data_IF_963803075658
#
_entry.id   IF_963803075658
#
_cell.length_a   1.000
_cell.length_b   1.000
_cell.length_c   1.000
_cell.angle_alpha   90.00
_cell.angle_beta   90.00
_cell.angle_gamma   90.00
#
_symmetry.space_group_name_H-M   'P 1'
#
loop_
_entity.id
_entity.type
_entity.pdbx_description
1 polymer ?
#
# COMPACT_ATOMS: atom_id res chain seq x y z
N UNK A 1 27.55 20.12 12.22
CA UNK A 1 28.32 18.85 11.97
C UNK A 1 28.09 18.77 10.39
N UNK A 2 29.09 18.24 9.34
CA UNK A 2 28.75 18.24 7.88
C UNK A 2 28.08 16.55 7.76
N UNK A 3 27.09 16.56 7.14
CA UNK A 3 26.08 15.36 7.04
C UNK A 3 27.41 14.68 5.93
N UNK A 4 27.52 13.16 5.59
CA UNK A 4 27.91 12.67 4.63
C UNK A 4 26.57 12.46 3.81
N UNK A 5 27.32 12.18 2.09
CA UNK A 5 26.26 11.44 1.24
C UNK A 5 25.40 10.04 1.63
N UNK A 6 26.37 9.23 2.00
CA UNK A 6 26.02 8.07 2.96
C UNK A 6 24.58 8.35 3.72
N UNK A 7 24.87 9.19 4.60
CA UNK A 7 24.05 9.81 5.82
C UNK A 7 22.31 10.37 4.95
N UNK A 8 22.65 11.06 3.96
CA UNK A 8 21.73 11.96 3.50
C UNK A 8 20.93 10.98 2.50
N UNK A 9 21.51 10.22 1.76
CA UNK A 9 20.22 9.17 1.12
C UNK A 9 20.03 8.27 1.64
N UNK A 10 20.64 7.81 2.68
CA UNK A 10 19.73 7.06 4.15
C UNK A 10 18.91 7.71 4.66
N UNK A 11 18.79 9.00 5.18
CA UNK A 11 17.34 9.93 5.50
C UNK A 11 16.05 9.40 5.06
N UNK A 12 16.00 9.37 3.98
CA UNK A 12 14.97 8.87 2.42
C UNK A 12 14.05 7.87 3.53
N UNK A 13 14.69 6.81 3.85
CA UNK A 13 14.01 5.85 4.65
C UNK A 13 14.25 5.70 5.83
N UNK A 14 12.80 6.12 6.42
CA UNK A 14 11.96 6.39 7.60
C UNK A 14 13.37 7.10 8.67
N UNK A 15 13.83 8.11 7.62
CA UNK A 15 15.23 8.85 8.53
C UNK A 15 14.36 10.61 8.83
N UNK A 16 15.66 11.58 8.86
CA UNK A 16 15.19 12.63 9.12
C UNK A 16 14.52 13.49 7.83
N UNK A 17 14.26 12.46 6.68
CA UNK A 17 14.15 13.22 5.42
C UNK A 17 13.03 12.21 4.74
N UNK A 18 12.37 11.46 5.42
CA UNK A 18 11.54 10.36 5.21
C UNK A 18 10.57 10.81 3.84
N UNK A 19 10.71 9.73 2.93
CA UNK A 19 10.25 9.89 1.66
C UNK A 19 9.78 8.45 0.59
N UNK A 20 8.59 8.48 1.10
CA UNK A 20 8.32 6.63 0.78
C UNK A 20 8.70 6.14 -1.05
N UNK A 21 8.23 7.35 -1.86
CA UNK A 21 8.94 7.62 -3.20
C UNK A 21 10.49 6.88 -3.08
N UNK A 22 11.05 7.45 -2.39
CA UNK A 22 12.64 7.47 -2.65
C UNK A 22 13.31 6.79 -1.70
N UNK A 23 12.72 5.98 -0.11
CA UNK A 23 13.60 5.31 0.09
C UNK A 23 14.21 4.29 -0.31
N UNK A 24 14.04 3.59 -1.29
CA UNK A 24 14.58 2.65 -1.79
C UNK A 24 16.47 3.48 -2.35
N UNK A 25 16.76 4.95 -2.11
CA UNK A 25 17.88 4.82 -2.14
C UNK A 25 18.91 4.62 -0.66
N UNK A 26 18.37 4.21 -0.09
CA UNK A 26 18.75 2.92 0.92
C UNK A 26 19.90 1.83 0.58
N UNK A 27 19.13 1.22 -0.66
CA UNK A 27 19.27 -0.25 -1.43
C UNK A 27 20.67 -0.03 -2.23
N UNK A 28 20.76 1.19 -2.18
CA UNK A 28 21.62 1.86 -3.34
C UNK A 28 23.14 1.95 -2.96
N UNK A 29 24.15 1.63 -3.43
CA UNK A 29 25.66 2.48 -3.11
C UNK A 29 25.35 3.38 -3.00
N UNK A 30 26.57 4.60 -2.82
CA UNK A 30 26.84 6.13 -2.94
C UNK A 30 26.86 6.28 -4.23
N UNK A 31 27.63 5.26 -4.71
CA UNK A 31 28.13 5.57 -6.39
C UNK A 31 26.51 5.31 -7.01
N UNK A 32 26.06 4.47 -6.61
CA UNK A 32 24.81 4.28 -7.74
C UNK A 32 23.91 5.33 -7.02
N UNK A 33 23.82 5.82 -5.94
CA UNK A 33 22.67 6.77 -5.73
C UNK A 33 23.16 8.04 -6.09
N UNK A 34 24.05 8.69 -6.55
CA UNK A 34 24.91 9.31 -6.96
C UNK A 34 24.74 9.93 -8.85
N UNK A 35 24.94 8.50 -9.45
CA UNK A 35 24.79 8.20 -10.77
C UNK A 35 22.51 8.23 -11.07
N UNK A 36 22.07 8.09 -10.02
CA UNK A 36 20.69 7.96 -9.87
C UNK A 36 20.56 9.94 -10.18
N UNK A 37 21.26 10.41 -9.23
CA UNK A 37 20.60 11.77 -9.15
C UNK A 37 20.75 13.00 -10.76
N UNK A 38 22.39 12.19 -10.63
CA UNK A 38 23.10 12.84 -12.05
C UNK A 38 22.13 12.50 -12.89
N UNK A 39 21.56 11.56 -13.62
CA UNK A 39 20.49 11.25 -14.56
C UNK A 39 19.40 11.85 -14.39
N UNK A 40 18.71 11.86 -13.25
CA UNK A 40 17.78 12.79 -12.39
C UNK A 40 17.66 13.52 -13.23
N UNK A 41 18.52 14.79 -12.49
CA UNK A 41 19.02 15.85 -13.09
C UNK A 41 18.49 16.33 -14.54
N UNK A 42 19.58 16.00 -15.72
CA UNK A 42 19.56 15.68 -17.30
C UNK A 42 17.94 15.62 -17.73
N UNK A 43 17.12 14.10 -16.89
CA UNK A 43 16.17 14.48 -17.67
C UNK A 43 14.84 15.33 -17.07
N UNK A 44 15.49 15.77 -15.60
CA UNK A 44 14.55 16.87 -15.31
C UNK A 44 14.60 18.21 -16.15
N UNK A 45 15.54 18.84 -16.81
CA UNK A 45 16.08 19.85 -17.68
C UNK A 45 15.23 19.30 -19.05
N UNK A 46 15.21 18.10 -19.46
CA UNK A 46 14.73 17.50 -20.95
C UNK A 46 13.36 17.56 -19.92
N UNK A 47 12.73 17.08 -19.88
CA UNK A 47 11.02 17.60 -19.39
C UNK A 47 10.57 18.79 -19.14
N UNK A 48 11.52 19.56 -18.39
CA UNK A 48 10.96 21.59 -18.63
C UNK A 48 11.14 21.75 -20.06
N UNK A 49 12.17 21.42 -21.08
CA UNK A 49 11.81 22.11 -22.05
C UNK A 49 10.73 21.16 -23.13
N UNK A 50 10.37 20.14 -22.71
CA UNK A 50 9.37 19.51 -23.65
C UNK A 50 8.39 19.14 -23.28
N UNK A 51 8.09 19.17 -22.22
CA UNK A 51 6.97 18.90 -21.15
C UNK A 51 6.90 17.55 -21.25
N UNK A 52 7.58 16.78 -21.80
CA UNK A 52 7.22 15.21 -21.28
C UNK A 52 8.10 14.43 -20.08
N UNK A 53 7.42 14.26 -18.99
CA UNK A 53 7.83 14.18 -18.31
C UNK A 53 8.19 11.96 -17.62
N UNK A 54 7.81 11.72 -19.09
CA UNK A 54 7.35 10.00 -18.84
C UNK A 54 8.85 9.46 -19.05
N UNK A 55 10.11 10.27 -19.25
CA UNK A 55 11.61 9.92 -18.94
C UNK A 55 11.63 9.69 -17.44
N UNK A 56 11.58 11.05 -16.53
CA UNK A 56 11.49 11.04 -15.51
C UNK A 56 11.01 10.16 -14.39
N UNK A 57 9.31 9.70 -15.10
CA UNK A 57 9.28 8.67 -14.55
C UNK A 57 9.48 6.94 -14.30
N UNK A 58 9.82 6.79 -15.28
CA UNK A 58 10.32 5.77 -16.08
C UNK A 58 12.04 5.38 -15.41
N UNK A 59 12.84 6.29 -14.97
CA UNK A 59 14.21 6.27 -14.67
C UNK A 59 14.01 6.15 -12.84
N UNK A 60 12.85 6.89 -11.95
CA UNK A 60 12.40 6.24 -10.86
C UNK A 60 11.87 5.08 -10.91
N UNK A 61 11.20 4.30 -11.46
CA UNK A 61 10.95 3.30 -11.41
C UNK A 61 12.03 1.80 -11.73
N UNK A 62 13.03 2.37 -12.77
CA UNK A 62 14.27 1.82 -13.19
C UNK A 62 15.06 1.60 -12.16
N UNK A 63 15.10 2.54 -11.40
CA UNK A 63 16.34 2.70 -10.40
C UNK A 63 15.36 1.85 -8.86
N UNK A 64 13.96 2.05 -8.63
CA UNK A 64 13.41 1.59 -7.55
C UNK A 64 13.28 -0.28 -8.15
N UNK A 65 13.31 -0.66 -9.13
CA UNK A 65 12.99 -2.21 -9.32
C UNK A 65 14.18 -3.01 -9.36
N UNK A 66 15.92 -1.86 -9.39
CA UNK A 66 16.91 -2.08 -9.39
C UNK A 66 17.14 -2.25 -7.73
N UNK A 67 16.81 -1.21 -7.12
CA UNK A 67 17.04 -1.32 -5.65
C UNK A 67 16.43 -2.31 -4.91
N UNK A 68 15.54 -2.68 -5.05
CA UNK A 68 14.09 -3.84 -5.22
C UNK A 68 14.74 -5.19 -5.66
N UNK A 69 15.29 -5.49 -6.58
CA UNK A 69 16.03 -6.94 -7.33
C UNK A 69 16.98 -7.50 -6.24
N UNK A 70 16.52 -8.30 -5.37
CA UNK A 70 17.13 -9.18 -4.44
C UNK A 70 16.60 -10.53 -3.98
N UNK A 71 16.85 -11.69 -3.50
CA UNK A 71 16.15 -12.56 -2.65
C UNK A 71 15.23 -11.43 -1.52
N UNK A 72 14.18 -12.20 -2.02
CA UNK A 72 13.34 -12.20 -0.66
C UNK A 72 13.55 -13.15 0.50
N UNK A 73 13.03 -12.49 1.50
CA UNK A 73 13.18 -13.25 3.20
C UNK A 73 12.01 -14.61 2.71
N UNK A 74 11.16 -14.25 2.20
CA UNK A 74 9.81 -15.14 1.66
C UNK A 74 9.82 -15.91 0.61
N UNK A 75 10.38 -17.01 0.63
CA UNK A 75 9.95 -17.92 -0.60
C UNK A 75 8.99 -19.12 0.25
N UNK A 76 8.05 -19.53 -0.56
CA UNK A 76 7.11 -20.01 0.07
C UNK A 76 7.29 -21.67 -1.12
N UNK A 77 8.01 -22.97 -0.37
CA UNK A 77 7.64 -23.91 -1.58
C UNK A 77 5.89 -24.40 -2.21
N UNK A 78 5.25 -24.43 -1.44
CA UNK A 78 3.88 -23.89 -2.16
C UNK A 78 3.50 -22.83 -2.66
N UNK A 79 2.59 -23.03 -3.56
CA UNK A 79 2.05 -22.38 -4.03
C UNK A 79 0.58 -22.47 -3.39
N UNK A 80 -0.19 -21.34 -2.27
CA UNK A 80 -1.43 -21.73 -2.60
C UNK A 80 -2.46 -20.85 -3.28
N UNK A 81 -2.34 -22.15 -4.45
CA UNK A 81 -3.40 -21.46 -4.98
C UNK A 81 -4.70 -22.71 -5.21
N UNK A 82 -5.76 -21.65 -4.56
CA UNK A 82 -6.98 -22.68 -4.84
C UNK A 82 -7.67 -21.96 -5.57
N UNK A 83 -8.50 -23.41 -6.55
CA UNK A 83 -9.29 -22.83 -7.71
C UNK A 83 -10.60 -22.11 -7.09
N UNK A 84 -10.90 -21.53 -7.74
CA UNK A 84 -12.51 -21.11 -7.21
C UNK A 84 -13.53 -22.03 -7.74
N UNK A 85 -14.42 -22.30 -6.88
CA UNK A 85 -15.70 -23.43 -6.86
C UNK A 85 -16.87 -23.31 -7.39
N UNK A 86 -16.92 -21.60 -7.81
CA UNK A 86 -17.75 -21.35 -8.59
C UNK A 86 -17.08 -20.28 -10.23
N UNK A 87 -17.85 -20.51 -11.32
CA UNK A 87 -17.85 -19.06 -12.35
C UNK A 87 -17.64 -18.40 -11.54
N UNK A 88 -16.45 -17.27 -11.92
CA UNK A 88 -16.49 -15.17 -11.49
C UNK A 88 -18.13 -15.05 -11.40
N UNK A 89 -18.77 -14.97 -11.88
CA UNK A 89 -19.90 -14.37 -12.35
C UNK A 89 -21.33 -15.09 -11.84
N UNK A 90 -20.95 -15.98 -10.57
CA UNK A 90 -21.73 -16.60 -9.90
C UNK A 90 -21.07 -16.62 -8.51
N UNK A 91 -19.91 -15.93 -8.22
CA UNK A 91 -19.01 -15.93 -6.79
C UNK A 91 -19.34 -14.63 -6.17
N UNK A 92 -19.53 -14.84 -4.40
CA UNK A 92 -19.61 -13.81 -3.95
C UNK A 92 -18.15 -13.26 -3.25
N UNK A 93 -17.85 -11.71 -4.38
CA UNK A 93 -16.21 -11.19 -3.98
C UNK A 93 -16.35 -10.36 -2.85
N UNK A 94 -15.34 -10.63 -1.74
CA UNK A 94 -14.72 -9.78 -1.13
C UNK A 94 -13.68 -8.83 -1.19
N UNK A 95 -13.33 -7.74 -0.69
CA UNK A 95 -11.91 -6.79 -0.62
C UNK A 95 -11.44 -6.37 0.21
N UNK A 96 -9.79 -6.71 0.32
CA UNK A 96 -9.06 -6.31 1.34
C UNK A 96 -8.06 -6.06 1.04
N UNK A 97 -7.58 -4.70 1.60
CA UNK A 97 -6.46 -3.95 1.30
C UNK A 97 -5.50 -3.70 2.31
N UNK A 98 -3.84 -3.30 2.40
CA UNK A 98 -3.18 -3.01 3.26
C UNK A 98 -2.89 -1.53 3.44
N UNK A 99 -4.06 -0.69 2.86
CA UNK A 99 -3.54 0.62 2.04
C UNK A 99 -3.85 1.64 3.91
N UNK A 100 -4.70 1.00 4.65
CA UNK A 100 -5.11 1.93 5.54
C UNK A 100 -5.72 2.92 5.40
N UNK A 101 -7.02 2.87 4.06
CA UNK A 101 -8.35 3.43 4.40
C UNK A 101 -8.92 3.27 5.48
N UNK A 102 -10.60 4.50 5.52
CA UNK A 102 -11.10 4.42 6.45
C UNK A 102 -11.95 5.34 6.17
N UNK A 103 -13.20 5.34 6.59
CA UNK A 103 -14.26 6.55 6.47
C UNK A 103 -14.05 7.78 7.17
N UNK A 104 -14.32 8.93 6.89
CA UNK A 104 -14.23 9.81 7.33
C UNK A 104 -15.00 9.69 8.94
N UNK A 105 -14.37 10.37 10.29
CA UNK A 105 -15.11 10.18 11.44
C UNK A 105 -15.22 8.50 11.77
N UNK A 106 -14.26 7.76 11.10
CA UNK A 106 -14.02 6.51 11.68
C UNK A 106 -12.89 5.97 11.76
N UNK A 107 -12.21 7.47 12.47
CA UNK A 107 -10.46 6.65 12.46
C UNK A 107 -10.17 5.93 13.60
N UNK A 108 -9.51 4.81 12.96
CA UNK A 108 -8.97 3.19 13.62
C UNK A 108 -8.41 3.77 15.36
N UNK A 109 -7.75 4.84 15.35
CA UNK A 109 -7.32 5.75 16.44
C UNK A 109 -6.13 4.38 17.00
N UNK A 110 -5.46 4.27 16.21
CA UNK A 110 -3.68 3.88 15.81
C UNK A 110 -3.45 3.85 17.49
N UNK A 111 -2.94 3.00 18.70
CA UNK A 111 -2.35 3.14 19.78
C UNK A 111 -3.16 4.20 20.90
N UNK A 112 -4.60 4.81 20.25
CA UNK A 112 -5.28 5.34 21.12
C UNK A 112 -5.49 7.01 20.91
N UNK A 113 -4.68 7.12 19.81
CA UNK A 113 -4.17 8.37 19.40
C UNK A 113 -4.88 8.59 18.55
N UNK A 114 -6.21 9.83 19.08
CA UNK A 114 -7.22 10.30 18.00
C UNK A 114 -6.51 11.26 16.76
N UNK A 115 -7.04 11.09 15.51
CA UNK A 115 -7.06 12.08 14.51
C UNK A 115 -5.35 11.96 14.08
N UNK A 116 -4.72 10.93 14.41
CA UNK A 116 -3.04 10.78 14.21
C UNK A 116 -2.59 11.43 13.10
N UNK A 117 -2.03 12.15 12.37
CA UNK A 117 -1.32 12.74 11.23
C UNK A 117 -0.78 12.01 10.36
N UNK A 118 -0.70 11.68 9.16
CA UNK A 118 -0.09 11.08 8.19
C UNK A 118 1.99 11.25 8.70
N UNK A 119 2.23 12.67 9.18
CA UNK A 119 3.64 12.55 9.43
C UNK A 119 4.11 11.93 10.92
N UNK A 120 2.74 11.87 11.62
CA UNK A 120 3.23 11.08 12.95
C UNK A 120 3.35 9.68 13.01
N UNK A 121 2.27 8.86 11.82
CA UNK A 121 2.21 7.49 11.22
C UNK A 121 3.78 7.28 10.40
N UNK A 122 4.36 8.04 9.94
CA UNK A 122 5.34 7.74 9.48
C UNK A 122 6.91 7.60 10.46
N UNK A 123 6.52 8.53 11.44
CA UNK A 123 7.40 8.57 12.64
C UNK A 123 7.64 7.59 13.48
N UNK A 124 6.05 7.07 13.78
CA UNK A 124 5.96 5.93 14.61
C UNK A 124 5.82 4.63 14.46
N UNK A 125 6.67 4.87 12.51
CA UNK A 125 6.60 3.28 11.79
C UNK A 125 7.21 1.95 12.59
N UNK A 126 7.96 2.12 13.66
CA UNK A 126 8.28 1.10 14.16
C UNK A 126 7.50 0.73 15.45
N UNK A 127 6.68 1.37 15.73
CA UNK A 127 5.62 0.59 16.40
C UNK A 127 4.52 0.08 15.71
N UNK A 128 4.21 0.83 14.54
CA UNK A 128 3.25 -0.11 13.75
C UNK A 128 3.33 -1.93 13.11
N UNK A 129 5.14 -1.84 13.22
CA UNK A 129 5.55 -2.78 12.74
C UNK A 129 5.29 -4.10 13.91
N UNK A 130 5.83 -3.79 15.13
CA UNK A 130 5.05 -4.15 16.23
C UNK A 130 3.80 -4.34 16.56
N UNK A 131 3.06 -3.90 16.11
CA UNK A 131 1.47 -3.43 16.67
C UNK A 131 0.70 -4.68 15.51
N UNK A 132 -0.32 -5.20 16.13
CA UNK A 132 -1.46 -5.73 15.68
C UNK A 132 -1.96 -5.21 15.26
N UNK A 133 -2.52 -5.43 13.81
CA UNK A 133 -3.56 -4.59 12.79
C UNK A 133 -4.52 -4.79 13.10
N UNK A 134 -4.97 -3.50 12.77
CA UNK A 134 -6.54 -3.31 12.89
C UNK A 134 -6.98 -3.06 12.12
N UNK A 135 -8.31 -3.94 11.58
CA UNK A 135 -9.32 -3.79 10.10
C UNK A 135 -10.49 -2.58 10.40
N UNK A 136 -10.00 -2.38 9.58
CA UNK A 136 -11.29 -0.72 9.25
C UNK A 136 -12.67 -1.49 8.17
N UNK A 137 -13.44 -1.61 8.42
CA UNK A 137 -15.05 -1.72 7.24
C UNK A 137 -15.27 -0.48 6.85
N UNK A 138 -15.17 -0.10 5.45
CA UNK A 138 -16.06 0.45 4.59
C UNK A 138 -17.25 -0.08 3.83
N UNK A 139 -18.12 0.62 4.02
CA UNK A 139 -19.10 0.65 3.13
C UNK A 139 -18.67 0.59 1.68
N UNK A 140 -19.20 -0.32 0.69
CA UNK A 140 -18.60 -0.12 -1.15
C UNK A 140 -19.35 1.29 -1.30
N UNK A 141 -20.20 2.22 -1.07
CA UNK A 141 -21.24 3.00 -1.32
C UNK A 141 -20.51 4.30 -1.07
N UNK A 142 -19.17 3.99 0.09
CA UNK A 142 -18.54 5.42 1.04
C UNK A 142 -18.41 6.59 -0.48
N UNK A 143 -18.97 7.53 -0.20
CA UNK A 143 -18.33 8.52 -1.41
C UNK A 143 -16.71 8.45 -1.29
N UNK A 144 -15.95 9.27 -2.32
CA UNK A 144 -14.84 9.30 -2.51
C UNK A 144 -14.04 9.98 -1.47
N UNK A 145 -15.00 11.28 -1.65
CA UNK A 145 -14.55 12.63 -0.44
C UNK A 145 -14.63 12.12 0.88
N UNK A 146 -15.04 11.24 1.70
CA UNK A 146 -15.52 10.66 3.00
C UNK A 146 -14.19 9.56 2.86
N UNK A 147 -13.80 9.17 2.06
CA UNK A 147 -12.48 8.02 2.39
C UNK A 147 -11.31 8.96 2.74
N UNK A 148 -10.61 8.21 3.60
CA UNK A 148 -9.06 9.05 4.75
C UNK A 148 -8.22 7.83 3.96
N UNK A 149 -6.84 8.28 3.91
CA UNK A 149 -5.71 6.99 4.06
C UNK A 149 -5.09 7.44 5.00
N UNK A 150 -4.40 6.69 5.66
CA UNK A 150 -3.31 7.07 6.47
C UNK A 150 -2.23 5.64 6.82
N UNK A 151 -1.30 5.80 6.27
CA UNK A 151 0.31 4.82 6.44
C UNK A 151 1.32 5.17 6.29
N UNK A 152 1.87 4.90 7.44
CA UNK A 152 3.52 4.84 7.95
C UNK A 152 4.65 4.69 6.45
N UNK A 153 4.42 3.62 6.10
CA UNK A 153 4.73 2.78 5.08
C UNK A 153 4.95 2.91 3.40
N UNK A 154 4.37 3.86 3.20
CA UNK A 154 4.17 4.58 1.82
C UNK A 154 3.78 6.12 1.55
N UNK A 155 3.69 6.71 0.58
CA UNK A 155 3.02 7.86 0.16
C UNK A 155 1.33 8.03 -0.13
N UNK A 156 0.73 8.25 0.88
CA UNK A 156 -1.18 8.15 0.73
C UNK A 156 -1.29 9.22 -0.33
N UNK A 157 -0.42 9.89 -0.75
CA UNK A 157 -1.29 11.35 -1.66
C UNK A 157 -1.67 10.74 -3.07
N UNK A 158 -1.20 9.32 -3.74
CA UNK A 158 -1.48 9.16 -4.61
C UNK A 158 -3.09 7.89 -4.40
N UNK A 159 -3.43 7.90 -3.20
CA UNK A 159 -4.41 6.61 -3.08
C UNK A 159 -5.85 7.99 -3.00
N UNK A 160 -5.51 9.01 -1.81
CA UNK A 160 -6.13 10.25 -1.86
C UNK A 160 -6.28 11.13 -3.00
N UNK A 161 -5.82 11.13 -3.60
CA UNK A 161 -6.24 11.58 -5.61
C UNK A 161 -7.10 10.23 -6.07
N UNK A 162 -6.51 9.70 -6.27
CA UNK A 162 -7.80 8.42 -6.30
C UNK A 162 -7.68 6.94 -5.60
N UNK A 163 -8.56 6.76 -4.75
CA UNK A 163 -8.66 5.51 -4.18
C UNK A 163 -8.35 4.27 -4.89
N UNK A 164 -9.37 4.08 -6.09
CA UNK A 164 -9.04 2.80 -6.65
C UNK A 164 -8.16 2.30 -7.39
N UNK A 165 -6.67 3.30 -7.46
CA UNK A 165 -5.39 3.12 -7.20
C UNK A 165 -5.01 1.72 -5.98
N UNK A 166 -5.72 1.78 -4.67
CA UNK A 166 -5.61 1.20 -3.55
C UNK A 166 -6.88 0.25 -3.36
N UNK A 167 -7.42 0.83 -2.97
CA UNK A 167 -9.14 0.71 -2.75
C UNK A 167 -10.12 0.66 -4.21
N UNK A 168 -10.09 -0.57 -5.09
CA UNK A 168 -10.84 -0.60 -5.83
C UNK A 168 -12.58 -0.40 -5.89
N UNK A 169 -12.63 0.12 -5.10
CA UNK A 169 -14.55 -0.15 -4.72
C UNK A 169 -15.32 0.38 -6.15
N UNK A 170 -15.20 0.89 -6.45
CA UNK A 170 -15.71 1.40 -7.71
C UNK A 170 -15.77 0.53 -9.32
N UNK A 171 -14.37 0.08 -9.06
CA UNK A 171 -13.94 -0.98 -10.34
C UNK A 171 -14.77 -2.30 -10.10
N UNK A 172 -14.61 -2.65 -9.17
CA UNK A 172 -15.59 -3.87 -8.35
C UNK A 172 -16.96 -3.81 -8.27
N UNK A 173 -17.69 -2.82 -8.16
CA UNK A 173 -18.95 -2.36 -8.48
C UNK A 173 -19.07 -2.65 -9.84
N UNK A 174 -18.40 -1.99 -10.73
CA UNK A 174 -18.63 -1.90 -12.58
C UNK A 174 -18.19 -3.37 -12.61
N UNK A 175 -17.62 -4.17 -12.07
CA UNK A 175 -16.99 -5.59 -12.30
C UNK A 175 -18.65 -6.55 -12.17
N UNK A 176 -19.54 -6.05 -11.08
CA UNK A 176 -20.60 -6.87 -10.73
C UNK A 176 -21.72 -6.41 -11.59
N UNK A 177 -21.75 -4.80 -11.68
CA UNK A 177 -23.04 -4.04 -12.92
C UNK A 177 -22.90 -4.88 -14.17
N UNK A 178 -21.77 -5.24 -15.08
CA UNK A 178 -21.26 -6.13 -16.09
C UNK A 178 -21.76 -7.70 -16.40
N UNK A 179 -21.71 -7.89 -14.81
CA UNK A 179 -22.30 -9.59 -14.53
C UNK A 179 -20.89 -10.12 -14.44
N UNK A 180 -19.72 -9.57 -14.50
CA UNK A 180 -18.60 -10.42 -14.79
C UNK A 180 -18.28 -11.07 -13.43
N UNK A 181 -18.57 -10.04 -12.36
CA UNK A 181 -18.72 -11.23 -10.69
C UNK A 181 -20.49 -11.24 -10.13
N UNK A 182 -20.01 -12.29 -9.53
CA UNK A 182 -21.69 -12.65 -9.40
C UNK A 182 -22.44 -11.80 -8.21
N UNK A 183 -21.51 -11.12 -7.23
CA UNK A 183 -22.07 -10.05 -5.95
C UNK A 183 -20.27 -9.68 -5.42
N UNK A 184 -20.78 -8.35 -5.25
CA UNK A 184 -19.86 -7.29 -4.14
C UNK A 184 -19.97 -7.58 -2.85
N UNK A 185 -18.96 -8.26 -2.06
CA UNK A 185 -19.89 -8.02 -0.67
C UNK A 185 -20.17 -6.07 -0.57
N UNK A 186 -21.10 -6.14 0.85
CA UNK A 186 -20.95 -4.17 0.42
C UNK A 186 -20.43 -3.67 1.54
N UNK A 187 -19.53 -4.90 2.40
CA UNK A 187 -18.32 -3.80 3.23
C UNK A 187 -17.12 -4.28 2.28
N UNK A 188 -16.46 -3.53 2.27
CA UNK A 188 -14.72 -3.44 1.92
C UNK A 188 -14.06 -3.56 3.38
N UNK A 189 -12.83 -4.36 3.37
CA UNK A 189 -11.83 -3.92 4.35
C UNK A 189 -10.74 -2.74 3.98
N UNK A 190 -10.46 -2.84 5.48
CA UNK A 190 -8.57 -2.14 4.93
C UNK A 190 -7.75 -2.20 6.24
N UNK A 191 -6.88 -2.06 5.97
CA UNK A 191 -5.91 -2.36 7.36
C UNK A 191 -4.49 -1.37 7.09
N UNK A 192 -3.53 -1.10 8.21
CA UNK A 192 -2.14 -0.67 7.71
C UNK A 192 -0.98 -2.00 7.50
N UNK A 193 -0.61 -2.31 6.73
CA UNK A 193 0.00 -3.19 6.21
C UNK A 193 1.63 -3.49 6.72
N UNK A 194 1.93 -2.15 6.99
CA UNK A 194 3.18 -2.39 8.27
C UNK A 194 2.95 -2.56 9.27
N UNK A 195 2.41 -3.76 9.95
CA UNK A 195 2.14 -4.44 11.18
C UNK A 195 3.18 -5.70 11.43
N UNK A 196 2.68 -6.29 12.93
CA UNK A 196 3.46 -7.26 13.01
C UNK A 196 3.27 -8.61 12.13
N UNK A 197 4.07 -8.63 11.33
CA UNK A 197 3.29 -9.98 10.58
C UNK A 197 3.40 -11.34 10.91
N UNK A 198 3.94 -11.53 12.05
CA UNK A 198 3.66 -12.74 13.06
C UNK A 198 2.73 -12.65 14.35
N UNK A 199 2.13 -11.63 14.09
CA UNK A 199 0.54 -11.61 14.68
C UNK A 199 -0.59 -11.74 13.84
N UNK A 200 -0.21 -10.99 12.47
CA UNK A 200 -1.03 -10.80 11.61
C UNK A 200 -1.46 -12.79 11.19
N UNK A 201 -0.34 -13.28 10.59
CA UNK A 201 -0.52 -14.43 10.51
C UNK A 201 -0.69 -15.86 11.26
N UNK A 202 -0.46 -15.25 12.50
CA UNK A 202 -0.72 -16.39 13.49
C UNK A 202 -2.32 -16.08 14.27
N UNK A 203 -2.84 -14.59 13.76
CA UNK A 203 -4.30 -14.50 14.52
C UNK A 203 -4.75 -13.90 14.23
N UNK A 204 -4.52 -12.29 13.69
CA UNK A 204 -5.40 -11.75 13.22
C UNK A 204 -5.91 -12.14 12.06
N UNK A 205 -4.85 -12.40 10.91
CA UNK A 205 -5.38 -13.09 9.57
C UNK A 205 -6.47 -14.27 9.56
N UNK A 206 -5.84 -15.19 9.89
CA UNK A 206 -6.98 -16.44 10.80
C UNK A 206 -8.41 -15.88 10.89
N UNK A 207 -8.68 -15.09 12.02
CA UNK A 207 -9.81 -14.26 12.37
C UNK A 207 -10.87 -13.25 11.47
N UNK A 208 -9.88 -12.76 10.55
CA UNK A 208 -10.66 -12.21 9.40
C UNK A 208 -11.09 -13.12 7.94
N UNK A 209 -10.12 -14.44 7.96
CA UNK A 209 -10.99 -15.26 7.10
C UNK A 209 -11.60 -16.05 7.32
N UNK A 210 -11.69 -16.26 8.90
CA UNK A 210 -13.38 -16.90 9.44
C UNK A 210 -14.50 -16.27 9.25
N UNK A 211 -14.33 -14.81 9.55
CA UNK A 211 -15.61 -13.70 9.53
C UNK A 211 -15.83 -13.99 7.92
N UNK A 212 -15.10 -13.62 7.05
CA UNK A 212 -15.12 -13.93 5.37
C UNK A 212 -16.08 -15.06 5.12
N UNK A 213 -15.59 -16.40 5.55
CA UNK A 213 -15.99 -17.68 5.37
C UNK A 213 -17.74 -17.32 6.16
N UNK A 214 -17.72 -17.15 7.15
CA UNK A 214 -19.27 -16.87 7.82
C UNK A 214 -19.83 -16.10 7.07
N UNK A 215 -19.83 -15.03 6.63
CA UNK A 215 -19.99 -13.90 5.80
C UNK A 215 -20.85 -14.48 4.42
N UNK A 216 -20.22 -16.07 3.95
CA UNK A 216 -20.09 -16.57 2.80
C UNK A 216 -19.57 -16.17 1.57
N UNK A 217 -18.13 -15.40 1.87
CA UNK A 217 -17.78 -15.19 0.52
C UNK A 217 -17.00 -16.37 -0.35
N UNK A 218 -16.92 -16.59 -1.41
CA UNK A 218 -16.34 -17.33 -2.42
C UNK A 218 -14.81 -17.27 -2.07
N UNK A 219 -14.27 -15.78 -2.50
CA UNK A 219 -13.15 -14.98 -2.55
C UNK A 219 -13.48 -14.05 -2.03
N UNK A 220 -11.53 -13.28 -1.80
CA UNK A 220 -11.69 -12.06 -1.95
C UNK A 220 -10.37 -11.43 -2.68
N UNK A 221 -10.34 -9.91 -2.95
CA UNK A 221 -9.66 -9.49 -3.84
C UNK A 221 -8.29 -9.09 -2.42
N UNK A 222 -7.21 -9.15 -3.00
CA UNK A 222 -6.22 -8.74 -1.96
C UNK A 222 -5.45 -7.62 -2.89
N UNK A 223 -5.69 -6.53 -2.16
CA UNK A 223 -4.70 -5.47 -2.62
C UNK A 223 -3.39 -5.00 -1.97
N UNK A 224 -2.02 -5.62 -1.93
CA UNK A 224 -1.31 -5.12 -0.95
C UNK A 224 -0.37 -3.52 -1.74
N UNK A 225 -0.32 -3.09 -0.74
CA UNK A 225 0.49 -1.52 -0.86
C UNK A 225 2.13 -1.38 0.09
#
# INVERSE_FOLDING_TARGET
MSETFEEFKNSFSYGSRADMNFKFLKSLSPEEAADFFQQLLWKLADAYDSGNWTPVVEHVQQWQAKAYAGPTTWQYEERPLTPLAKPLSEAHIGLITSTGHFVEGQDPQPFGVADMTQEEAIRRIDEFLRAEPTLTEIPVETPREKLRARHGGYDVRGVQADPNVALPLERLRELEAEGVIGSFHPVAWSFVGACSQMRLLRRTGPAWVQMWKEAGLDAAVLVPV
#
